data_IF_913398107675
#
_entry.id   IF_913398107675
#
_cell.length_a   1.000
_cell.length_b   1.000
_cell.length_c   1.000
_cell.angle_alpha   90.00
_cell.angle_beta   90.00
_cell.angle_gamma   90.00
#
_symmetry.space_group_name_H-M   'P 1'
#
loop_
_entity.id
_entity.type
_entity.pdbx_description
1 polymer ?
#
# COMPACT_ATOMS: atom_id res chain seq x y z
N UNK A 1 8.88 -13.01 31.41
CA UNK A 1 8.91 -12.76 29.97
C UNK A 1 9.06 -14.26 29.39
N UNK A 2 8.11 -14.53 28.80
CA UNK A 2 8.01 -16.14 28.51
C UNK A 2 8.84 -16.55 27.10
N UNK A 3 10.05 -16.55 26.99
CA UNK A 3 11.03 -17.02 25.76
C UNK A 3 10.31 -18.04 24.70
N UNK A 4 9.83 -17.32 23.53
CA UNK A 4 9.36 -18.43 22.25
C UNK A 4 10.96 -19.27 22.41
N UNK A 5 10.12 -20.33 21.58
CA UNK A 5 10.88 -21.56 21.51
C UNK A 5 12.21 -21.29 20.67
N UNK A 6 13.26 -21.68 21.04
CA UNK A 6 14.56 -21.30 19.81
C UNK A 6 14.85 -20.09 19.79
N UNK A 7 14.40 -19.10 19.48
CA UNK A 7 14.62 -17.41 19.82
C UNK A 7 15.10 -17.36 18.06
N UNK A 8 14.87 -18.15 17.07
CA UNK A 8 15.16 -17.82 15.29
C UNK A 8 14.11 -17.79 14.81
N UNK A 9 14.08 -16.76 14.05
CA UNK A 9 12.89 -17.05 13.42
C UNK A 9 13.39 -16.62 11.20
N UNK A 10 12.55 -17.24 10.51
CA UNK A 10 13.21 -16.86 9.31
C UNK A 10 12.08 -16.75 9.02
N UNK A 11 12.46 -15.83 8.06
CA UNK A 11 11.72 -14.46 7.10
C UNK A 11 12.03 -14.93 5.31
N UNK A 12 10.70 -15.08 4.70
CA UNK A 12 10.92 -15.27 3.01
C UNK A 12 10.10 -14.19 2.69
N UNK A 13 11.29 -12.86 1.49
CA UNK A 13 11.33 -12.40 1.13
C UNK A 13 11.53 -10.77 1.81
N UNK A 14 13.06 -10.15 1.25
CA UNK A 14 13.53 -9.09 2.21
C UNK A 14 12.61 -7.48 1.59
N UNK A 15 11.75 -7.93 1.43
CA UNK A 15 10.86 -6.15 0.75
C UNK A 15 10.91 -5.87 2.02
N UNK A 16 9.76 -4.54 1.84
CA UNK A 16 9.69 -3.41 2.99
C UNK A 16 9.13 -4.31 4.44
N UNK A 17 7.84 -4.82 4.21
CA UNK A 17 7.47 -5.64 5.68
C UNK A 17 8.55 -6.78 6.09
N UNK A 18 9.14 -7.44 5.44
CA UNK A 18 10.05 -8.14 5.73
C UNK A 18 11.56 -7.69 6.22
N UNK A 19 12.21 -6.77 5.60
CA UNK A 19 13.11 -6.03 6.07
C UNK A 19 12.71 -5.38 7.64
N UNK A 20 11.46 -4.81 7.68
CA UNK A 20 11.21 -4.47 9.27
C UNK A 20 10.39 -4.99 9.68
N UNK A 21 10.27 -6.27 9.73
CA UNK A 21 9.82 -7.57 10.64
C UNK A 21 11.04 -7.90 11.29
N UNK A 22 12.31 -8.15 10.41
CA UNK A 22 13.54 -8.46 10.88
C UNK A 22 13.81 -7.68 11.60
N UNK A 23 13.77 -6.24 11.70
CA UNK A 23 14.80 -5.25 12.49
C UNK A 23 13.89 -5.16 13.72
N UNK A 24 12.62 -5.42 13.58
CA UNK A 24 11.92 -5.47 15.28
C UNK A 24 12.02 -6.44 15.70
N UNK A 25 11.95 -7.54 14.75
CA UNK A 25 12.15 -8.79 15.97
C UNK A 25 13.69 -9.09 16.50
N UNK A 26 14.58 -8.62 15.55
CA UNK A 26 15.99 -8.21 16.39
C UNK A 26 16.03 -7.63 17.85
N UNK A 27 15.32 -6.33 17.61
CA UNK A 27 15.28 -5.63 18.61
C UNK A 27 15.17 -6.24 19.86
N UNK A 28 13.86 -7.41 19.63
CA UNK A 28 13.58 -8.76 20.66
C UNK A 28 14.63 -9.29 21.37
N UNK A 29 15.51 -9.37 20.43
CA UNK A 29 16.91 -10.58 20.90
C UNK A 29 16.34 -12.05 20.28
N UNK A 30 15.52 -11.37 18.65
CA UNK A 30 16.01 -12.96 17.92
C UNK A 30 16.80 -13.39 16.95
N UNK A 31 17.41 -14.03 16.64
CA UNK A 31 18.09 -14.54 15.61
C UNK A 31 17.15 -14.73 14.18
N UNK A 32 17.49 -13.50 13.37
CA UNK A 32 16.69 -13.51 12.16
C UNK A 32 17.43 -14.19 10.85
N UNK A 33 16.97 -15.36 10.37
CA UNK A 33 17.39 -15.05 8.74
C UNK A 33 16.72 -14.91 7.69
N UNK A 34 16.58 -13.98 6.81
CA UNK A 34 15.92 -13.61 5.63
C UNK A 34 16.51 -14.30 3.95
N UNK A 35 15.68 -14.93 3.58
CA UNK A 35 15.87 -15.00 2.39
C UNK A 35 15.06 -14.14 1.34
N UNK A 36 16.12 -13.21 0.03
CA UNK A 36 15.90 -12.92 -0.67
C UNK A 36 16.22 -13.28 -2.01
N UNK A 37 15.30 -13.06 -2.93
CA UNK A 37 15.58 -13.86 -4.42
C UNK A 37 16.21 -12.90 -5.15
N UNK A 38 16.01 -11.02 -5.00
CA UNK A 38 17.09 -10.52 -5.35
C UNK A 38 18.41 -10.67 -4.83
N UNK A 39 19.49 -9.61 -6.14
CA UNK A 39 20.30 -9.06 -5.41
C UNK A 39 20.27 -8.22 -4.29
N UNK A 40 21.74 -8.01 -3.67
CA UNK A 40 21.52 -7.03 -2.58
C UNK A 40 21.30 -5.37 -3.11
N UNK A 41 20.43 -5.39 -2.78
CA UNK A 41 20.03 -3.82 -3.33
C UNK A 41 21.07 -2.26 -2.91
N UNK A 42 22.20 -2.80 -2.04
CA UNK A 42 23.20 -2.24 -1.44
C UNK A 42 24.14 -1.68 -2.31
N UNK A 43 24.01 -3.00 -3.23
CA UNK A 43 25.25 -2.90 -4.53
C UNK A 43 24.78 -2.68 -5.77
N UNK A 44 23.35 -3.14 -6.29
CA UNK A 44 22.85 -3.63 -7.36
C UNK A 44 22.40 -1.94 -7.75
N UNK A 45 22.07 -1.64 -8.98
CA UNK A 45 21.45 -0.27 -9.58
C UNK A 45 20.28 -0.67 -9.40
N UNK A 46 19.46 0.64 -9.17
CA UNK A 46 18.03 0.95 -9.46
C UNK A 46 17.90 -0.06 -10.33
N UNK A 47 16.27 -0.82 -10.56
CA UNK A 47 16.18 -1.24 -11.82
C UNK A 47 15.08 -0.14 -12.46
N UNK A 48 15.54 0.04 -13.99
CA UNK A 48 14.97 1.26 -13.88
C UNK A 48 13.25 0.96 -14.84
N UNK A 49 12.49 1.97 -14.69
CA UNK A 49 10.77 1.27 -15.11
C UNK A 49 10.00 0.53 -14.08
N UNK A 50 11.06 0.08 -12.77
CA UNK A 50 10.17 0.14 -11.65
C UNK A 50 9.77 0.97 -10.28
N UNK A 51 10.06 1.70 -10.64
CA UNK A 51 10.40 2.80 -9.67
C UNK A 51 9.27 3.14 -9.22
N UNK A 52 8.40 2.63 -8.15
CA UNK A 52 7.23 2.65 -7.59
C UNK A 52 7.32 3.55 -6.11
N UNK A 53 6.67 4.67 -6.34
CA UNK A 53 6.48 5.72 -5.73
C UNK A 53 5.50 5.62 -4.47
N UNK A 54 6.08 5.00 -3.26
CA UNK A 54 4.36 4.86 -2.35
C UNK A 54 3.85 6.03 -1.67
N UNK A 55 2.55 5.82 -0.93
CA UNK A 55 2.10 7.02 0.01
C UNK A 55 2.50 6.22 1.33
N UNK A 56 3.26 7.02 2.22
CA UNK A 56 3.31 6.52 3.38
C UNK A 56 2.23 7.33 4.33
N UNK A 57 1.74 7.03 5.12
CA UNK A 57 0.24 7.56 5.84
C UNK A 57 0.65 7.11 7.44
N UNK A 58 0.26 7.52 8.33
CA UNK A 58 0.46 7.55 9.80
C UNK A 58 0.28 6.57 10.38
N UNK A 59 -0.61 5.38 9.76
CA UNK A 59 -0.09 4.09 10.35
C UNK A 59 1.18 3.84 9.94
N UNK A 60 1.93 3.57 9.02
CA UNK A 60 2.92 3.49 8.27
C UNK A 60 4.41 4.06 9.04
N UNK A 61 4.26 5.38 9.04
CA UNK A 61 4.42 6.45 10.28
C UNK A 61 5.02 5.66 11.58
N UNK A 62 3.80 5.28 12.00
CA UNK A 62 3.51 4.90 13.72
C UNK A 62 4.88 3.63 14.25
N UNK A 63 4.33 2.85 12.66
CA UNK A 63 5.06 1.48 12.85
C UNK A 63 7.18 1.80 12.46
N UNK A 64 7.11 2.68 11.48
CA UNK A 64 8.85 3.03 11.15
C UNK A 64 9.28 3.84 12.33
N UNK A 65 8.53 4.69 13.56
CA UNK A 65 8.84 5.08 14.71
C UNK A 65 9.02 4.32 15.52
N UNK A 66 8.06 2.84 15.78
CA UNK A 66 8.56 1.66 16.69
C UNK A 66 9.35 1.43 16.18
N UNK A 67 9.88 0.65 14.89
CA UNK A 67 10.81 0.47 14.67
C UNK A 67 12.44 1.27 14.90
N UNK A 68 12.52 2.63 15.40
CA UNK A 68 12.75 3.34 15.61
C UNK A 68 14.02 4.05 14.56
N UNK A 69 13.49 3.67 13.08
CA UNK A 69 13.97 4.18 11.90
C UNK A 69 13.61 5.55 11.46
N UNK A 70 12.91 6.21 11.98
CA UNK A 70 12.18 7.40 11.32
C UNK A 70 13.18 8.82 11.04
N UNK A 71 14.59 8.97 11.69
CA UNK A 71 15.85 9.82 11.52
C UNK A 71 15.75 9.49 10.14
N UNK A 72 15.82 8.35 9.67
CA UNK A 72 16.76 8.24 8.02
C UNK A 72 15.92 8.10 7.14
N UNK A 73 14.63 7.69 7.84
CA UNK A 73 13.68 7.58 6.94
C UNK A 73 12.73 9.06 6.17
N UNK A 74 13.55 10.15 7.32
CA UNK A 74 12.68 11.68 7.17
C UNK A 74 12.82 12.25 5.74
N UNK A 75 14.61 12.03 5.86
CA UNK A 75 14.94 12.41 4.33
C UNK A 75 14.36 12.38 2.86
N UNK A 76 14.16 11.42 2.93
CA UNK A 76 13.47 10.38 1.77
C UNK A 76 12.11 11.17 2.06
N UNK A 77 11.24 11.23 2.48
CA UNK A 77 10.03 11.58 2.37
C UNK A 77 9.72 13.14 1.50
N UNK A 78 8.75 13.15 0.67
CA UNK A 78 8.07 14.41 0.49
C UNK A 78 6.39 14.48 0.72
N UNK A 79 5.90 15.58 1.20
CA UNK A 79 4.50 15.92 2.05
C UNK A 79 3.85 16.42 0.77
N UNK A 80 3.12 15.27 0.32
CA UNK A 80 1.38 15.74 -0.38
C UNK A 80 0.61 16.10 0.19
N UNK A 81 0.69 17.49 0.19
CA UNK A 81 -0.78 18.15 0.27
C UNK A 81 -2.58 18.02 0.37
N UNK A 82 -2.41 17.47 -0.78
CA UNK A 82 -3.92 17.36 -1.63
C UNK A 82 -3.65 16.49 -2.73
N UNK A 83 -4.53 16.52 -3.74
CA UNK A 83 -4.77 15.84 -4.85
C UNK A 83 -4.78 17.20 -5.92
N UNK A 84 -3.72 17.06 -6.87
CA UNK A 84 -3.63 18.58 -7.96
C UNK A 84 -4.45 17.24 -8.96
N UNK A 85 -5.56 17.95 -9.21
CA UNK A 85 -6.89 17.38 -9.88
C UNK A 85 -6.56 18.04 -11.72
N UNK A 86 -6.17 17.67 -12.19
CA UNK A 86 -5.98 18.00 -13.96
C UNK A 86 -7.07 17.80 -15.08
N UNK A 87 -7.98 18.63 -15.35
CA UNK A 87 -9.44 18.23 -16.16
C UNK A 87 -8.97 18.26 -17.60
N UNK A 88 -9.54 17.78 -18.20
CA UNK A 88 -10.05 18.05 -19.78
C UNK A 88 -9.29 19.46 -20.27
N UNK A 89 -10.12 20.05 -19.63
CA UNK A 89 -9.98 21.70 -20.12
C UNK A 89 -8.91 22.34 -20.00
N UNK A 90 -7.83 21.92 -18.99
CA UNK A 90 -6.97 21.66 -18.54
C UNK A 90 -6.35 23.08 -17.28
N UNK A 91 -7.42 23.00 -16.98
CA UNK A 91 -7.97 23.63 -15.38
C UNK A 91 -7.33 22.41 -14.92
N UNK A 92 -6.14 23.19 -13.51
CA UNK A 92 -6.00 22.43 -12.36
C UNK A 92 -6.43 23.00 -10.91
N UNK A 93 -6.97 21.81 -10.14
CA UNK A 93 -6.83 22.77 -8.58
C UNK A 93 -6.89 21.25 -7.66
N UNK A 94 -5.95 22.00 -6.82
CA UNK A 94 -5.78 21.29 -5.53
C UNK A 94 -6.95 20.78 -4.52
N UNK A 95 -6.79 19.58 -4.32
CA UNK A 95 -7.89 19.13 -3.23
C UNK A 95 -7.16 18.62 -2.30
N UNK A 96 -7.29 19.27 -0.79
CA UNK A 96 -6.74 18.93 0.10
C UNK A 96 -7.33 17.73 0.80
N UNK A 97 -6.03 16.70 1.52
CA UNK A 97 -6.52 15.69 1.70
C UNK A 97 -7.27 15.72 2.85
N UNK A 98 -6.79 16.40 4.32
CA UNK A 98 -7.25 16.81 5.52
C UNK A 98 -7.37 18.46 5.53
N UNK A 99 -7.75 18.98 7.29
CA UNK A 99 -7.70 20.01 7.33
C UNK A 99 -6.58 20.58 8.20
N UNK A 100 -6.24 20.07 8.55
CA UNK A 100 -4.73 20.50 9.66
C UNK A 100 -3.17 20.44 8.77
N UNK A 101 -2.49 20.92 9.20
CA UNK A 101 -1.03 21.15 8.79
C UNK A 101 -0.85 20.04 8.75
N UNK A 102 -0.75 18.83 9.39
CA UNK A 102 -0.38 17.32 9.84
C UNK A 102 -0.59 16.53 9.09
N UNK A 103 -2.07 16.93 8.35
CA UNK A 103 -2.83 15.64 7.76
C UNK A 103 -1.82 15.42 6.14
N UNK A 104 -1.04 15.33 6.28
CA UNK A 104 -0.37 15.45 4.69
C UNK A 104 0.07 13.89 4.29
N UNK A 105 0.11 13.28 3.65
CA UNK A 105 0.79 12.00 2.80
C UNK A 105 2.42 11.98 2.47
N UNK A 106 2.83 10.72 2.68
CA UNK A 106 4.30 11.52 2.12
C UNK A 106 4.64 9.98 0.76
N UNK A 107 4.85 10.96 -0.04
CA UNK A 107 5.98 10.47 -1.00
C UNK A 107 6.92 9.62 -1.12
N UNK A 108 7.32 8.32 -0.93
CA UNK A 108 8.09 7.80 -1.03
C UNK A 108 8.51 6.78 -1.67
N UNK A 109 9.92 6.79 -2.55
CA UNK A 109 10.21 6.03 -3.41
C UNK A 109 10.46 4.48 -2.50
N UNK A 110 9.94 2.92 -3.44
CA UNK A 110 10.13 2.14 -2.56
C UNK A 110 11.52 1.43 -2.52
N UNK A 111 12.57 1.61 -3.42
CA UNK A 111 13.49 1.18 -3.56
C UNK A 111 14.48 1.93 -2.61
N UNK A 112 14.66 3.17 -1.99
CA UNK A 112 15.07 3.80 -0.95
C UNK A 112 14.88 3.50 0.34
N UNK A 113 13.58 3.46 0.20
CA UNK A 113 12.47 2.76 1.63
C UNK A 113 13.39 1.28 2.11
N UNK A 114 13.02 0.48 0.95
CA UNK A 114 13.97 -1.02 1.60
C UNK A 114 15.28 -0.64 1.47
N UNK A 115 15.74 -0.35 0.71
CA UNK A 115 17.42 -0.22 1.15
C UNK A 115 17.97 0.28 2.91
N UNK A 116 17.12 1.78 3.13
CA UNK A 116 17.14 1.76 4.45
C UNK A 116 17.06 0.60 5.32
N UNK A 117 15.76 0.17 5.22
CA UNK A 117 15.26 -0.80 6.14
C UNK A 117 16.05 -1.92 6.07
N UNK A 118 16.81 -2.24 4.76
CA UNK A 118 18.14 -3.95 5.13
C UNK A 118 18.78 -3.24 5.40
N UNK A 119 19.30 -2.11 5.51
CA UNK A 119 21.09 -1.60 6.24
C UNK A 119 20.64 -1.41 7.86
N UNK A 120 19.44 -0.70 7.87
CA UNK A 120 19.30 -1.47 9.68
C UNK A 120 18.94 -1.94 10.08
N UNK A 121 18.46 -3.65 9.56
CA UNK A 121 18.06 -4.41 10.22
C UNK A 121 19.64 -5.40 9.96
N UNK A 122 20.43 -5.29 9.19
CA UNK A 122 21.46 -5.79 9.22
C UNK A 122 22.35 -5.29 10.06
N UNK A 123 22.49 -3.97 11.05
CA UNK A 123 23.21 -3.62 12.14
C UNK A 123 23.18 -4.65 13.02
N UNK A 124 21.91 -5.45 13.10
CA UNK A 124 21.75 -6.09 14.28
C UNK A 124 22.58 -7.64 13.97
N UNK A 125 23.02 -7.74 15.11
CA UNK A 125 24.45 -9.15 15.11
C UNK A 125 23.35 -10.53 14.80
N UNK A 126 22.03 -10.16 15.21
CA UNK A 126 21.20 -11.09 15.30
C UNK A 126 20.50 -11.63 13.49
N UNK A 127 20.73 -10.82 12.67
CA UNK A 127 20.07 -10.70 11.32
C UNK A 127 20.94 -10.98 10.26
N UNK A 128 20.92 -11.77 9.47
CA UNK A 128 21.50 -12.38 8.79
C UNK A 128 20.40 -12.49 7.43
N UNK A 129 20.87 -11.43 6.09
CA UNK A 129 19.98 -11.49 4.86
C UNK A 129 20.97 -12.33 3.92
N UNK A 130 20.36 -13.55 3.32
CA UNK A 130 20.69 -14.32 2.01
C UNK A 130 20.06 -14.16 0.89
N UNK A 131 21.02 -13.03 0.23
CA UNK A 131 20.63 -12.26 -1.18
C UNK A 131 20.33 -13.67 -2.55
N UNK A 132 20.36 -13.38 -3.57
CA UNK A 132 19.90 -14.65 -4.87
C UNK A 132 19.43 -15.53 -4.26
N UNK A 133 18.43 -15.53 -3.02
CA UNK A 133 18.29 -16.73 -2.97
C UNK A 133 16.16 -17.09 -3.02
N UNK A 134 16.00 -17.74 -4.40
CA UNK A 134 14.92 -17.91 -4.24
C UNK A 134 14.13 -19.14 -3.45
N UNK A 135 13.01 -18.37 -3.13
CA UNK A 135 11.78 -19.61 -2.48
C UNK A 135 11.45 -20.51 -3.12
N UNK A 136 11.22 -21.20 -3.60
CA UNK A 136 10.38 -22.34 -4.36
C UNK A 136 9.32 -22.94 -3.52
N UNK A 137 9.18 -23.07 -1.84
CA UNK A 137 8.03 -23.05 -1.21
C UNK A 137 8.58 -23.95 -0.26
N UNK A 138 7.39 -24.06 0.60
CA UNK A 138 7.39 -24.97 1.92
C UNK A 138 7.03 -26.38 1.85
N UNK A 139 8.12 -27.35 2.07
CA UNK A 139 7.33 -28.86 2.41
C UNK A 139 6.48 -28.84 3.76
N UNK A 140 5.19 -28.57 3.74
CA UNK A 140 3.80 -29.00 4.57
C UNK A 140 4.43 -29.71 5.74
N UNK A 141 4.60 -30.80 4.99
CA UNK A 141 5.12 -32.32 6.03
C UNK A 141 6.10 -31.89 7.11
N UNK A 142 6.96 -31.49 6.47
CA UNK A 142 8.71 -31.33 7.09
C UNK A 142 8.46 -30.56 8.09
N UNK A 143 8.41 -28.99 7.48
CA UNK A 143 8.26 -27.37 7.84
C UNK A 143 9.32 -27.37 7.20
N UNK A 144 9.80 -27.69 5.96
CA UNK A 144 11.44 -27.06 5.25
C UNK A 144 11.12 -26.34 4.18
N UNK A 145 11.68 -25.03 4.49
CA UNK A 145 11.85 -24.43 2.95
C UNK A 145 12.68 -25.03 1.91
N UNK A 146 12.08 -24.67 0.61
CA UNK A 146 12.86 -25.06 -0.61
C UNK A 146 13.46 -24.01 -1.25
N UNK A 147 14.66 -23.51 -1.60
CA UNK A 147 15.68 -22.58 -1.68
C UNK A 147 16.36 -23.00 -2.87
N UNK A 148 16.53 -22.18 -3.85
CA UNK A 148 18.03 -22.29 -4.90
C UNK A 148 18.56 -20.90 -5.08
N UNK A 149 19.78 -21.43 -4.77
CA UNK A 149 21.00 -20.48 -5.14
C UNK A 149 20.50 -19.60 -6.10
N UNK A 150 20.27 -18.71 -6.84
CA UNK A 150 20.78 -18.23 -8.43
C UNK A 150 21.78 -17.49 -8.61
N UNK A 151 22.51 -17.49 -7.80
CA UNK A 151 24.51 -17.74 -8.13
C UNK A 151 25.18 -18.47 -8.76
N UNK A 152 24.24 -19.89 -8.61
CA UNK A 152 24.70 -21.03 -9.27
C UNK A 152 24.98 -22.54 -8.27
N UNK A 153 24.64 -22.14 -7.01
CA UNK A 153 24.65 -23.19 -5.69
C UNK A 153 23.24 -24.30 -5.95
N UNK A 154 22.76 -24.04 -6.96
CA UNK A 154 21.33 -25.39 -7.09
C UNK A 154 20.20 -24.68 -6.19
N UNK A 155 19.78 -26.35 -6.07
CA UNK A 155 18.67 -26.48 -4.72
C UNK A 155 18.92 -26.82 -3.70
N UNK A 156 18.50 -26.24 -2.45
CA UNK A 156 18.79 -27.28 -1.07
C UNK A 156 17.48 -26.73 -0.13
N UNK A 157 17.64 -27.32 0.72
CA UNK A 157 16.17 -26.85 1.87
C UNK A 157 17.21 -26.91 2.97
N UNK A 158 16.37 -25.91 3.94
CA UNK A 158 16.43 -25.10 5.33
C UNK A 158 15.63 -25.39 6.29
N UNK A 159 15.74 -25.96 7.46
CA UNK A 159 14.65 -26.92 8.36
C UNK A 159 14.92 -25.29 9.66
N UNK A 160 13.94 -24.57 9.04
CA UNK A 160 13.32 -23.61 10.24
C UNK A 160 12.94 -23.86 11.21
N UNK A 161 12.82 -23.13 12.66
CA UNK A 161 12.22 -23.30 13.95
C UNK A 161 10.31 -22.39 13.47
N UNK A 162 10.34 -21.44 12.65
CA UNK A 162 9.48 -20.68 12.40
C UNK A 162 9.54 -20.15 11.27
N UNK A 163 8.44 -20.05 10.65
CA UNK A 163 8.78 -19.21 8.71
C UNK A 163 7.78 -17.66 8.63
N UNK A 164 8.18 -16.99 8.92
CA UNK A 164 6.84 -16.04 8.42
C UNK A 164 7.26 -15.37 6.54
N UNK A 165 5.99 -15.60 5.63
CA UNK A 165 6.67 -15.42 4.24
C UNK A 165 6.04 -13.98 4.56
N UNK A 166 7.08 -12.86 3.64
CA UNK A 166 6.91 -11.58 3.20
C UNK A 166 6.93 -11.97 1.89
N UNK A 167 6.80 -12.54 0.82
CA UNK A 167 7.31 -12.83 -0.38
C UNK A 167 6.22 -12.27 -1.78
N UNK A 168 5.64 -11.79 -1.16
CA UNK A 168 4.50 -10.89 -1.37
C UNK A 168 3.23 -11.38 -2.26
N UNK A 169 2.36 -10.69 -3.19
CA UNK A 169 0.79 -11.39 -3.74
C UNK A 169 1.70 -12.61 -4.39
N UNK A 170 2.67 -13.07 -5.55
CA UNK A 170 2.97 -14.22 -6.03
C UNK A 170 3.68 -14.76 -4.77
N UNK A 171 3.21 -15.10 -3.64
CA UNK A 171 4.45 -16.20 -2.64
C UNK A 171 4.29 -17.17 -2.92
N UNK A 172 5.45 -18.06 -3.05
CA UNK A 172 5.73 -19.05 -3.47
C UNK A 172 5.16 -19.99 -1.81
N UNK A 173 5.43 -19.44 -0.91
CA UNK A 173 4.88 -20.31 -0.10
C UNK A 173 3.69 -20.83 0.42
N UNK A 174 2.43 -19.21 0.08
CA UNK A 174 1.33 -19.63 0.09
C UNK A 174 0.79 -20.45 -1.12
N UNK A 175 1.54 -20.63 -2.13
CA UNK A 175 1.24 -21.60 -3.49
C UNK A 175 1.43 -22.91 -2.74
N UNK A 176 2.61 -23.37 -2.31
CA UNK A 176 2.22 -24.39 -1.74
C UNK A 176 1.09 -25.02 -0.33
N UNK A 177 0.99 -23.96 0.68
CA UNK A 177 0.17 -24.42 1.17
C UNK A 177 -1.16 -24.47 0.71
N UNK A 178 -1.26 -23.62 -0.44
CA UNK A 178 -2.34 -24.44 -1.35
C UNK A 178 -2.71 -25.06 -1.64
N UNK A 179 -1.51 -26.02 -2.46
CA UNK A 179 -1.38 -27.09 -3.15
C UNK A 179 -2.05 -27.80 -1.77
N UNK A 180 -1.06 -27.81 -0.95
CA UNK A 180 -1.28 -28.82 0.21
C UNK A 180 -2.64 -28.95 0.78
N UNK A 181 -4.22 -28.16 -0.05
CA UNK A 181 -4.91 -27.55 0.70
C UNK A 181 -5.15 -27.42 2.42
N UNK A 182 -3.88 -26.53 2.46
CA UNK A 182 -4.22 -26.01 4.02
C UNK A 182 -4.38 -24.92 4.56
N UNK A 183 -4.43 -24.25 2.98
CA UNK A 183 -4.98 -22.23 2.79
C UNK A 183 -5.67 -22.36 1.83
N UNK A 184 -7.00 -21.91 1.45
CA UNK A 184 -7.65 -21.61 0.59
C UNK A 184 -7.13 -20.19 0.50
N UNK A 185 -7.32 -20.02 -0.62
CA UNK A 185 -6.66 -18.72 -1.79
C UNK A 185 -7.96 -18.07 -2.20
N UNK A 186 -8.27 -16.65 -2.40
CA UNK A 186 -8.87 -16.01 -3.44
C UNK A 186 -8.26 -15.22 -4.23
N UNK A 187 -8.42 -15.02 -5.77
CA UNK A 187 -7.51 -13.51 -6.36
C UNK A 187 -8.51 -13.19 -7.21
N UNK A 188 -8.89 -12.05 -6.09
CA UNK A 188 -9.69 -11.31 -7.63
C UNK A 188 -9.08 -10.28 -8.69
N UNK A 189 -9.17 -10.18 -9.92
CA UNK A 189 -7.90 -9.46 -10.39
C UNK A 189 -9.29 -8.39 -10.96
N UNK A 190 -8.75 -7.40 -11.27
CA UNK A 190 -9.37 -6.56 -12.40
C UNK A 190 -9.16 -6.75 -13.88
N UNK A 191 -10.08 -5.80 -14.56
CA UNK A 191 -9.83 -5.52 -16.09
C UNK A 191 -8.99 -4.46 -16.80
N UNK A 192 -8.42 -3.97 -15.40
CA UNK A 192 -7.60 -2.74 -15.64
C UNK A 192 -5.98 -3.23 -15.42
N UNK A 193 -5.02 -2.87 -15.74
CA UNK A 193 -3.89 -2.46 -15.30
C UNK A 193 -3.06 -1.58 -15.32
N UNK A 194 -1.25 -1.48 -15.00
CA UNK A 194 -1.39 -0.32 -14.77
C UNK A 194 0.17 0.02 -15.67
N UNK A 195 0.66 0.53 -16.01
CA UNK A 195 1.91 1.21 -16.18
C UNK A 195 2.43 2.89 -16.12
N UNK A 196 3.82 2.51 -15.51
CA UNK A 196 5.18 3.28 -15.01
C UNK A 196 5.59 4.18 -16.03
N UNK A 197 5.61 5.16 -15.98
CA UNK A 197 6.57 6.45 -16.83
C UNK A 197 7.17 7.44 -15.98
N UNK A 198 8.39 7.88 -16.61
CA UNK A 198 8.62 8.96 -15.94
C UNK A 198 8.83 10.57 -16.39
N UNK A 199 8.14 11.48 -15.54
CA UNK A 199 8.53 12.74 -15.86
C UNK A 199 9.98 13.21 -15.35
N UNK A 200 11.05 13.63 -16.15
CA UNK A 200 12.16 13.47 -16.01
C UNK A 200 12.66 15.06 -14.81
N UNK A 201 13.45 15.39 -14.10
CA UNK A 201 13.76 16.26 -12.85
C UNK A 201 13.42 17.85 -13.58
N UNK A 202 14.16 17.60 -14.80
CA UNK A 202 13.83 19.20 -15.45
C UNK A 202 12.59 19.55 -16.11
N UNK A 203 11.44 18.19 -16.08
CA UNK A 203 9.92 18.93 -16.48
C UNK A 203 9.21 18.40 -15.30
N UNK A 204 9.48 17.78 -14.13
CA UNK A 204 8.80 18.01 -12.72
C UNK A 204 8.72 19.33 -12.49
N UNK A 205 9.48 20.22 -12.83
CA UNK A 205 9.49 21.51 -12.71
C UNK A 205 8.11 22.61 -12.52
N UNK A 206 7.65 22.09 -13.77
CA UNK A 206 6.12 22.44 -13.98
C UNK A 206 5.15 21.76 -13.38
N UNK A 207 5.68 21.01 -12.28
CA UNK A 207 4.67 20.16 -11.27
C UNK A 207 4.24 20.39 -9.93
N UNK A 208 3.37 20.54 -9.09
CA UNK A 208 2.80 21.03 -7.82
C UNK A 208 4.25 20.07 -6.97
N UNK A 209 5.18 20.10 -6.87
CA UNK A 209 6.11 19.67 -5.92
C UNK A 209 5.16 18.49 -4.20
N UNK A 210 4.65 19.06 -3.94
CA UNK A 210 3.60 18.68 -3.06
C UNK A 210 2.74 18.42 -2.60
N UNK A 211 2.09 17.80 -4.21
CA UNK A 211 0.99 17.21 -4.21
C UNK A 211 1.00 15.93 -5.16
N UNK A 212 -0.38 14.86 -4.91
CA UNK A 212 -0.34 13.99 -5.91
C UNK A 212 -1.37 14.43 -6.63
N UNK A 213 -0.36 14.29 -8.02
CA UNK A 213 -1.46 14.63 -9.50
C UNK A 213 -1.83 13.63 -9.72
N UNK A 214 -3.15 13.90 -10.12
CA UNK A 214 -4.26 12.91 -11.13
C UNK A 214 -4.90 13.92 -12.06
N UNK A 215 -5.10 12.85 -13.43
CA UNK A 215 -5.58 13.08 -14.61
C UNK A 215 -7.06 12.04 -14.43
N UNK A 216 -8.29 12.64 -13.84
CA UNK A 216 -9.33 11.10 -13.85
C UNK A 216 -10.11 11.52 -15.50
N UNK A 217 -10.35 10.43 -16.33
CA UNK A 217 -10.72 10.66 -17.48
C UNK A 217 -12.04 9.93 -17.27
N UNK A 218 -12.97 8.70 -16.45
CA UNK A 218 -14.16 8.41 -16.45
C UNK A 218 -13.57 6.90 -17.29
N UNK A 219 -12.85 5.92 -16.43
CA UNK A 219 -13.05 4.76 -16.39
C UNK A 219 -11.70 4.17 -16.71
N UNK A 220 -10.49 5.16 -16.78
CA UNK A 220 -9.24 5.13 -16.40
C UNK A 220 -8.68 6.41 -16.25
N UNK A 221 -7.30 6.64 -15.21
CA UNK A 221 -6.91 7.62 -14.77
C UNK A 221 -5.00 8.12 -15.47
N UNK A 222 -4.63 8.72 -15.13
CA UNK A 222 -3.10 9.59 -14.96
C UNK A 222 -2.99 9.17 -13.63
N UNK A 223 -1.62 9.25 -12.84
CA UNK A 223 -1.51 9.89 -11.83
C UNK A 223 0.17 10.31 -11.88
N UNK A 224 0.53 11.00 -11.02
CA UNK A 224 1.84 11.23 -10.86
C UNK A 224 2.28 11.53 -9.33
N UNK A 225 3.45 10.89 -8.84
CA UNK A 225 3.75 11.10 -7.42
C UNK A 225 4.88 11.75 -7.64
N UNK A 226 5.84 12.70 -6.56
CA UNK A 226 6.89 13.27 -6.62
C UNK A 226 8.10 12.40 -6.01
N UNK A 227 9.40 12.43 -6.66
CA UNK A 227 11.06 12.29 -6.14
C UNK A 227 11.68 13.05 -5.60
N UNK A 228 12.36 12.59 -4.89
CA UNK A 228 13.40 13.41 -4.10
C UNK A 228 14.76 14.10 -5.03
N UNK A 229 14.62 13.44 -6.51
CA UNK A 229 15.41 14.49 -7.41
C UNK A 229 14.86 15.67 -7.61
N UNK A 230 13.59 15.66 -7.79
CA UNK A 230 12.70 16.64 -8.43
C UNK A 230 12.13 16.11 -9.86
N UNK A 231 11.87 14.84 -9.93
CA UNK A 231 11.19 13.77 -10.79
C UNK A 231 10.37 13.67 -10.44
N UNK A 232 9.16 12.52 -11.58
CA UNK A 232 7.89 12.50 -10.78
C UNK A 232 7.75 10.93 -11.50
N UNK A 233 7.37 9.87 -10.82
CA UNK A 233 6.87 8.51 -11.44
C UNK A 233 5.14 8.62 -11.54
N UNK A 234 4.97 8.40 -13.06
CA UNK A 234 3.60 8.89 -13.22
C UNK A 234 3.05 7.38 -13.63
N UNK A 235 1.96 6.97 -13.57
CA UNK A 235 1.23 5.69 -13.53
C UNK A 235 0.09 6.10 -14.61
N UNK A 236 -0.30 5.18 -15.42
CA UNK A 236 -1.30 5.49 -16.12
C UNK A 236 -1.93 3.88 -15.58
N UNK A 237 -3.38 4.08 -15.25
CA UNK A 237 -4.34 2.88 -15.29
C UNK A 237 -5.59 2.92 -16.57
N UNK A 238 -5.38 1.72 -16.94
CA UNK A 238 -5.93 1.65 -18.14
C UNK A 238 -6.54 0.06 -18.26
N UNK A 239 -7.82 0.15 -18.73
CA UNK A 239 -8.22 -1.27 -19.30
C UNK A 239 -7.36 -2.44 -20.09
N UNK A 240 -7.26 -3.65 -19.87
CA UNK A 240 -6.76 -4.50 -20.18
C UNK A 240 -7.29 -4.95 -22.25
N UNK A 241 -8.15 -4.36 -21.92
CA UNK A 241 -9.27 -5.08 -23.70
C UNK A 241 -10.23 -3.84 -23.33
N UNK A 242 -10.25 -3.63 -24.95
CA UNK A 242 -11.44 -2.73 -25.29
C UNK A 242 -10.42 -1.28 -25.78
N UNK A 243 -11.48 -0.42 -25.83
CA UNK A 243 -10.99 0.71 -26.23
C UNK A 243 -11.62 1.92 -25.71
N UNK A 244 -10.39 3.12 -25.15
CA UNK A 244 -8.98 2.76 -25.17
C UNK A 244 -8.99 1.59 -24.13
N UNK A 245 -7.80 1.02 -24.25
CA UNK A 245 -7.15 -0.04 -23.85
C UNK A 245 -5.78 -0.21 -24.08
N UNK A 246 -4.91 -0.68 -23.24
CA UNK A 246 -3.42 -1.36 -23.62
C UNK A 246 -3.56 -2.38 -24.42
N UNK A 247 -4.58 -2.89 -25.19
CA UNK A 247 -4.46 -3.95 -26.31
C UNK A 247 -4.78 -3.04 -27.27
N UNK A 248 -4.98 -1.54 -27.68
CA UNK A 248 -5.01 -1.28 -28.56
C UNK A 248 -4.65 0.24 -28.76
N UNK A 249 -3.61 0.45 -27.57
CA UNK A 249 -2.03 1.25 -27.71
C UNK A 249 -0.93 0.22 -27.92
N UNK A 250 -1.15 -0.40 -28.91
CA UNK A 250 -0.02 -1.58 -29.11
C UNK A 250 1.01 -1.09 -29.87
N UNK A 251 0.89 0.09 -30.65
CA UNK A 251 1.79 0.88 -31.41
C UNK A 251 2.41 2.92 -31.00
N UNK A 252 3.16 2.79 -31.41
CA UNK A 252 3.80 4.64 -31.00
C UNK A 252 2.95 5.09 -31.58
N UNK A 253 2.51 5.37 -32.43
CA UNK A 253 1.32 6.43 -33.23
C UNK A 253 0.00 6.39 -32.12
N UNK A 254 -0.62 5.20 -31.76
CA UNK A 254 -1.51 4.78 -31.07
C UNK A 254 -1.33 5.62 -29.63
N UNK A 255 -0.22 5.17 -29.12
CA UNK A 255 0.18 5.59 -27.65
C UNK A 255 0.53 7.30 -27.99
N UNK A 256 0.87 7.78 -28.85
CA UNK A 256 1.08 9.30 -28.85
C UNK A 256 -0.40 10.19 -28.93
N UNK A 257 -1.46 9.42 -29.96
CA UNK A 257 -2.48 9.91 -30.01
C UNK A 257 -3.57 9.97 -29.38
N UNK A 258 -3.28 8.59 -28.31
CA UNK A 258 -4.50 8.50 -26.92
C UNK A 258 -3.79 9.94 -26.44
N UNK A 259 -2.75 10.01 -25.92
CA UNK A 259 -1.78 10.69 -25.10
C UNK A 259 -2.15 12.37 -25.37
N UNK A 260 -2.50 12.65 -26.90
CA UNK A 260 -2.32 13.99 -26.66
C UNK A 260 -4.26 14.40 -27.14
N UNK A 261 -4.87 13.55 -27.40
CA UNK A 261 -6.11 13.19 -26.89
C UNK A 261 -6.59 13.50 -25.82
N UNK A 262 -6.38 12.77 -24.57
CA UNK A 262 -6.86 12.02 -23.14
C UNK A 262 -5.87 13.21 -21.97
N UNK A 263 -4.62 13.19 -22.42
CA UNK A 263 -3.80 14.23 -21.50
C UNK A 263 -3.18 14.83 -22.33
N UNK A 264 -3.56 15.70 -22.89
CA UNK A 264 -2.63 16.92 -23.79
C UNK A 264 -1.68 17.33 -22.81
N UNK A 265 -2.24 17.81 -21.54
CA UNK A 265 -1.38 18.67 -20.59
C UNK A 265 -0.05 17.91 -20.23
N UNK A 266 -0.36 16.69 -19.90
CA UNK A 266 0.62 15.93 -19.63
C UNK A 266 1.73 15.25 -20.81
N UNK A 267 1.28 15.23 -22.01
CA UNK A 267 2.64 14.88 -23.03
C UNK A 267 3.75 15.80 -22.88
N UNK A 268 3.52 17.11 -22.52
CA UNK A 268 5.52 18.08 -22.37
C UNK A 268 5.88 17.20 -21.40
N UNK A 269 4.97 16.94 -20.49
CA UNK A 269 6.49 16.46 -19.10
C UNK A 269 6.85 14.67 -19.49
N UNK A 270 6.18 14.37 -20.42
CA UNK A 270 6.54 12.73 -20.96
C UNK A 270 7.62 12.68 -21.94
N UNK A 271 9.00 13.23 -22.39
CA UNK A 271 9.60 13.29 -23.34
C UNK A 271 10.26 11.62 -23.95
N UNK A 272 10.10 10.76 -23.29
CA UNK A 272 10.53 9.55 -24.06
C UNK A 272 8.93 8.88 -23.69
N UNK A 273 7.89 9.05 -24.16
CA UNK A 273 6.72 8.55 -23.42
C UNK A 273 6.69 7.39 -24.62
N UNK A 274 6.73 7.17 -25.60
CA UNK A 274 6.67 6.10 -26.09
C UNK A 274 7.93 5.10 -26.64
N UNK A 275 9.33 5.40 -26.10
CA UNK A 275 9.93 4.68 -25.91
C UNK A 275 9.86 3.83 -24.55
N UNK A 276 9.17 4.64 -23.29
CA UNK A 276 8.99 4.17 -21.99
C UNK A 276 7.77 3.32 -21.93
N UNK A 277 6.75 3.98 -22.94
CA UNK A 277 5.31 2.69 -23.42
C UNK A 277 5.62 1.76 -23.70
N UNK A 278 6.52 1.33 -24.64
CA UNK A 278 7.09 0.22 -25.07
C UNK A 278 8.01 -0.67 -24.39
N UNK A 279 9.03 0.04 -23.46
CA UNK A 279 10.03 -0.83 -22.74
C UNK A 279 9.58 -1.26 -21.47
N UNK A 280 8.66 -0.26 -20.29
CA UNK A 280 8.36 -0.46 -19.10
C UNK A 280 7.50 -1.68 -18.96
N UNK A 281 7.83 -2.66 -17.96
CA UNK A 281 6.88 -3.48 -17.78
C UNK A 281 5.16 -2.88 -17.64
N UNK A 282 4.09 -3.55 -18.24
CA UNK A 282 2.72 -3.68 -17.78
C UNK A 282 2.43 -4.55 -16.76
N UNK A 283 1.93 -3.83 -15.38
CA UNK A 283 1.61 -4.51 -13.96
C UNK A 283 0.18 -5.06 -14.11
N UNK A 284 -0.45 -5.97 -13.33
CA UNK A 284 -1.57 -6.61 -13.34
C UNK A 284 -1.83 -6.06 -12.08
N UNK A 285 -3.18 -5.34 -11.89
CA UNK A 285 -4.06 -4.90 -10.63
C UNK A 285 -4.69 -6.09 -10.02
N UNK A 286 -4.99 -6.96 -8.66
CA UNK A 286 -5.76 -7.53 -7.89
C UNK A 286 -5.37 -7.58 -6.52
N UNK A 287 -6.51 -8.32 -6.20
CA UNK A 287 -6.96 -8.54 -4.56
C UNK A 287 -6.28 -10.07 -4.24
N UNK A 288 -5.41 -9.85 -3.26
CA UNK A 288 -5.42 -11.66 -2.95
C UNK A 288 -5.65 -11.40 -1.62
N UNK A 289 -6.45 -12.70 -1.27
CA UNK A 289 -7.31 -12.87 0.15
C UNK A 289 -6.72 -14.48 0.24
N UNK A 290 -6.46 -14.87 1.64
CA UNK A 290 -6.28 -16.14 1.51
C UNK A 290 -6.79 -16.78 3.05
N UNK A 291 -7.02 -17.73 3.62
CA UNK A 291 -7.38 -18.22 5.54
C UNK A 291 -7.09 -19.90 5.25
N UNK A 292 -6.74 -20.07 6.32
CA UNK A 292 -6.50 -19.57 7.46
C UNK A 292 -4.75 -18.91 7.30
N UNK A 293 -4.26 -17.80 7.56
CA UNK A 293 -2.75 -17.13 7.51
C UNK A 293 -1.43 -18.29 8.48
N UNK A 294 -2.13 -19.49 8.82
CA UNK A 294 -0.50 -19.94 9.39
C UNK A 294 -1.13 -21.14 9.57
N UNK A 295 -0.31 -22.06 9.22
CA UNK A 295 0.03 -23.75 9.44
C UNK A 295 -0.11 -23.73 10.98
N UNK A 296 -0.51 -24.29 12.01
CA UNK A 296 0.45 -24.38 13.51
C UNK A 296 1.34 -23.08 13.87
N UNK A 297 2.16 -23.64 14.55
CA UNK A 297 3.32 -22.62 14.80
C UNK A 297 4.49 -22.60 13.57
N UNK A 298 4.31 -23.04 13.00
CA UNK A 298 5.80 -23.48 12.00
C UNK A 298 5.44 -22.25 10.56
N UNK A 299 4.33 -21.82 10.33
CA UNK A 299 4.47 -21.16 8.96
C UNK A 299 2.91 -20.26 9.41
N UNK A 300 3.81 -18.48 8.93
CA UNK A 300 2.60 -17.49 8.84
C UNK A 300 2.53 -17.02 7.90
N UNK A 301 1.77 -16.35 7.06
CA UNK A 301 1.94 -15.79 5.80
C UNK A 301 1.41 -14.17 6.00
N UNK A 302 2.18 -12.92 5.78
CA UNK A 302 2.13 -11.93 6.74
C UNK A 302 2.30 -10.95 5.25
N UNK A 303 1.82 -9.66 5.66
CA UNK A 303 1.46 -8.62 4.65
C UNK A 303 0.96 -8.86 3.49
N UNK A 304 1.37 -8.96 2.00
CA UNK A 304 0.96 -9.18 0.48
C UNK A 304 0.85 -10.65 0.58
N UNK A 305 1.74 -11.48 0.90
CA UNK A 305 1.80 -13.13 1.00
C UNK A 305 -0.06 -13.60 1.90
N UNK A 306 -0.29 -12.52 2.47
CA UNK A 306 -1.68 -13.38 2.75
C UNK A 306 -2.67 -12.16 2.78
N UNK A 307 -2.54 -10.90 2.66
CA UNK A 307 -3.40 -10.10 1.61
C UNK A 307 -3.45 -8.73 0.90
N UNK A 308 -2.66 -9.48 -0.50
CA UNK A 308 -2.32 -7.79 -1.34
C UNK A 308 -3.59 -7.21 -1.93
N UNK A 309 -3.58 -5.48 -2.00
CA UNK A 309 -4.40 -5.29 -2.16
C UNK A 309 -3.98 -4.18 -3.54
N UNK A 310 -5.43 -4.10 -4.33
CA UNK A 310 -5.07 -2.57 -5.27
C UNK A 310 -4.34 -1.70 -4.22
N UNK A 311 -3.70 -0.82 -5.79
CA UNK A 311 -2.53 0.15 -5.05
C UNK A 311 -3.51 1.51 -4.49
N UNK A 312 -4.82 1.81 -4.83
CA UNK A 312 -5.43 2.89 -5.24
C UNK A 312 -6.03 3.62 -3.78
N UNK A 313 -6.05 2.97 -2.45
CA UNK A 313 -6.16 3.80 -1.14
C UNK A 313 -4.39 4.15 -0.96
N UNK A 314 -3.08 3.38 -1.16
CA UNK A 314 -2.16 3.91 -1.25
C UNK A 314 -1.78 3.23 0.60
N UNK A 315 -2.41 2.01 0.28
CA UNK A 315 -2.22 1.48 1.71
C UNK A 315 -1.67 0.11 1.86
N UNK A 316 -1.40 -0.75 0.77
CA UNK A 316 -0.29 -1.96 0.71
C UNK A 316 0.28 -1.98 1.82
N UNK A 317 1.67 -0.86 1.77
CA UNK A 317 2.77 -0.71 2.61
C UNK A 317 2.23 -0.11 3.82
N UNK A 318 1.00 0.63 4.11
CA UNK A 318 1.05 1.08 5.40
C UNK A 318 0.78 -0.09 6.04
N UNK A 319 -0.69 -0.95 5.88
CA UNK A 319 -1.29 -2.09 5.97
C UNK A 319 -0.08 -3.59 6.81
N UNK A 320 0.61 -3.23 5.33
CA UNK A 320 2.03 -4.53 5.80
C UNK A 320 2.95 -3.92 7.23
N UNK A 321 3.23 -2.71 7.25
CA UNK A 321 4.06 -2.33 8.26
C UNK A 321 2.92 -2.05 9.32
N UNK A 322 1.96 -2.12 9.46
CA UNK A 322 1.08 -2.11 10.48
C UNK A 322 0.88 -3.81 11.27
N UNK A 323 0.92 -4.86 9.88
CA UNK A 323 1.30 -5.92 10.27
C UNK A 323 3.14 -6.66 11.43
N UNK A 324 3.42 -5.61 10.91
CA UNK A 324 4.88 -5.86 11.52
C UNK A 324 4.93 -5.41 13.19
N UNK A 325 3.92 -4.18 13.00
CA UNK A 325 3.62 -3.12 14.39
C UNK A 325 3.37 -4.09 15.09
N UNK A 326 2.12 -4.30 14.80
CA UNK A 326 1.32 -6.21 15.20
C UNK A 326 1.91 -6.80 15.81
N UNK A 327 2.29 -7.98 14.88
CA UNK A 327 3.64 -9.08 15.25
C UNK A 327 4.05 -8.71 16.21
N UNK A 328 4.89 -7.31 16.13
CA UNK A 328 6.52 -7.41 17.19
C UNK A 328 5.52 -6.82 18.81
N UNK A 329 4.26 -6.52 18.63
CA UNK A 329 3.58 -6.07 20.13
C UNK A 329 3.10 -7.56 20.74
N UNK A 330 2.73 -8.93 19.91
CA UNK A 330 2.89 -10.24 20.47
C UNK A 330 3.41 -10.37 21.04
N UNK A 331 5.25 -10.70 20.30
CA UNK A 331 6.54 -11.03 19.99
C UNK A 331 6.56 -11.16 21.97
N UNK A 332 6.29 -10.50 21.88
CA UNK A 332 6.35 -10.18 24.29
C UNK A 332 5.01 -10.77 24.98
N UNK A 333 4.02 -11.49 24.18
CA UNK A 333 2.98 -11.82 24.80
C UNK A 333 2.42 -13.23 24.92
N UNK A 334 3.24 -13.89 24.23
CA UNK A 334 3.05 -16.01 23.77
C UNK A 334 4.22 -16.33 23.85
N UNK A 335 4.14 -17.55 24.44
CA UNK A 335 5.05 -18.30 24.72
C UNK A 335 5.53 -19.40 23.72
N UNK A 336 4.65 -19.63 22.37
CA UNK A 336 4.70 -20.31 21.29
C UNK A 336 4.22 -19.37 20.40
N UNK A 337 5.12 -20.26 19.03
CA UNK A 337 4.48 -19.30 17.78
C UNK A 337 3.27 -19.95 17.39
N UNK A 338 2.05 -20.79 17.45
CA UNK A 338 1.24 -21.13 17.23
C UNK A 338 -0.05 -20.48 17.51
N UNK A 339 0.15 -20.02 19.18
CA UNK A 339 -0.77 -19.09 19.80
C UNK A 339 -0.31 -17.92 19.17
N UNK A 340 0.76 -17.24 19.45
CA UNK A 340 1.04 -15.92 18.93
C UNK A 340 0.77 -15.76 16.92
N UNK A 341 0.82 -16.69 16.20
CA UNK A 341 -0.03 -16.82 14.79
C UNK A 341 -1.39 -16.78 14.89
N UNK A 342 -1.86 -17.83 15.69
CA UNK A 342 -3.62 -17.51 15.47
C UNK A 342 -3.86 -16.17 16.11
N UNK A 343 -3.28 -15.78 17.41
CA UNK A 343 -3.86 -14.52 17.55
C UNK A 343 -3.22 -13.04 16.62
N UNK A 344 -2.30 -12.92 16.15
CA UNK A 344 -1.98 -12.44 14.61
C UNK A 344 -2.96 -12.19 13.92
N UNK A 345 -3.73 -13.52 13.04
CA UNK A 345 -4.71 -13.57 12.12
C UNK A 345 -5.96 -13.03 13.05
N UNK A 346 -6.28 -13.48 14.03
CA UNK A 346 -7.81 -12.91 14.22
C UNK A 346 -7.55 -11.69 14.23
N UNK A 347 -6.64 -10.33 14.94
CA UNK A 347 -6.52 -9.34 15.25
C UNK A 347 -6.10 -8.46 13.51
N UNK A 348 -5.66 -9.29 12.74
CA UNK A 348 -5.65 -8.72 10.90
C UNK A 348 -6.56 -8.40 10.23
N UNK A 349 -7.19 -9.72 10.27
CA UNK A 349 -7.96 -10.04 9.33
C UNK A 349 -8.92 -9.27 8.62
N UNK A 350 -9.79 -8.97 10.03
CA UNK A 350 -11.21 -8.27 9.93
C UNK A 350 -10.71 -6.81 9.49
N UNK A 351 -9.37 -6.51 9.68
CA UNK A 351 -8.49 -5.12 8.93
C UNK A 351 -7.78 -4.97 7.63
N UNK A 352 -7.44 -5.81 7.20
CA UNK A 352 -7.21 -6.51 6.03
C UNK A 352 -8.05 -6.36 4.41
N UNK A 353 -9.28 -7.11 5.79
CA UNK A 353 -10.61 -7.47 4.17
C UNK A 353 -11.15 -5.76 4.35
N UNK A 354 -11.20 -4.96 5.57
CA UNK A 354 -11.53 -3.81 5.54
C UNK A 354 -11.07 -2.54 4.32
N UNK A 355 -9.72 -2.55 4.42
CA UNK A 355 -8.90 -2.16 3.78
C UNK A 355 -8.69 -2.29 2.23
N UNK A 356 -9.18 -3.95 1.99
CA UNK A 356 -9.02 -4.59 0.56
C UNK A 356 -10.08 -3.93 -0.02
N UNK A 357 -11.34 -3.46 0.66
CA UNK A 357 -12.92 -3.48 -0.06
C UNK A 357 -12.48 -1.96 -0.25
N UNK A 358 -11.92 -0.85 0.84
CA UNK A 358 -12.47 0.43 0.77
C UNK A 358 -11.05 0.78 -0.26
N UNK A 359 -10.27 -0.17 -0.43
CA UNK A 359 -9.40 0.47 -1.88
C UNK A 359 -10.07 0.02 -3.01
N UNK A 360 -10.79 -0.81 -3.05
CA UNK A 360 -11.28 -1.16 -4.48
C UNK A 360 -12.90 0.02 -4.67
N UNK A 361 -13.61 0.27 -3.45
CA UNK A 361 -14.13 1.54 -3.48
C UNK A 361 -13.46 3.04 -4.45
N UNK A 362 -12.47 3.30 -3.63
CA UNK A 362 -11.21 4.34 -3.80
C UNK A 362 -11.03 4.52 -5.42
N UNK A 363 -11.11 3.43 -6.02
CA UNK A 363 -10.73 3.26 -7.23
C UNK A 363 -11.67 4.18 -8.30
N UNK A 364 -13.11 3.69 -7.90
CA UNK A 364 -14.08 4.20 -8.44
C UNK A 364 -14.06 6.08 -8.13
N UNK A 365 -13.80 5.96 -6.86
CA UNK A 365 -13.79 7.40 -6.56
C UNK A 365 -12.89 8.53 -7.61
N UNK A 366 -11.95 7.87 -7.46
CA UNK A 366 -10.45 8.50 -8.20
C UNK A 366 -10.30 8.38 -9.63
N UNK A 367 -11.48 7.66 -9.66
CA UNK A 367 -11.38 7.64 -11.73
C UNK A 367 -11.98 8.20 -11.78
N UNK A 368 -13.62 8.27 -11.46
CA UNK A 368 -15.07 8.46 -12.33
C UNK A 368 -15.37 10.06 -10.95
N UNK A 369 -15.58 10.08 -9.83
CA UNK A 369 -16.08 10.87 -8.88
C UNK A 369 -15.54 12.13 -8.70
N UNK A 370 -14.22 11.94 -8.49
CA UNK A 370 -13.36 13.58 -7.61
C UNK A 370 -13.63 14.52 -8.74
N UNK A 371 -14.22 14.69 -10.31
CA UNK A 371 -15.08 15.84 -10.66
C UNK A 371 -16.18 15.89 -10.83
N UNK A 372 -16.99 15.23 -9.83
CA UNK A 372 -18.66 15.00 -9.95
C UNK A 372 -19.04 16.29 -8.76
N UNK A 373 -20.14 16.95 -9.10
CA UNK A 373 -20.02 17.94 -8.24
C UNK A 373 -21.26 17.83 -7.19
N UNK A 374 -21.69 16.28 -6.85
CA UNK A 374 -22.35 16.08 -6.19
C UNK A 374 -21.20 15.18 -4.79
N UNK A 375 -20.39 14.68 -5.36
CA UNK A 375 -19.06 14.42 -4.77
C UNK A 375 -18.77 15.35 -3.84
N UNK A 376 -18.13 16.52 -5.06
CA UNK A 376 -17.64 17.70 -4.17
C UNK A 376 -18.10 18.32 -2.98
N UNK A 377 -19.51 18.46 -2.94
CA UNK A 377 -20.62 19.38 -2.48
C UNK A 377 -20.56 18.08 -0.74
N UNK A 378 -20.94 17.10 -0.77
CA UNK A 378 -21.03 16.20 -0.31
C UNK A 378 -19.51 15.82 0.46
N UNK A 379 -18.24 16.12 -0.15
CA UNK A 379 -16.59 16.44 0.25
C UNK A 379 -16.85 17.82 1.93
N UNK A 380 -17.38 19.12 0.84
CA UNK A 380 -17.39 19.95 1.58
C UNK A 380 -18.21 20.10 3.00
N UNK A 381 -19.14 19.09 2.83
CA UNK A 381 -20.31 19.14 3.53
C UNK A 381 -19.60 18.01 4.96
N UNK A 382 -19.05 17.22 4.50
CA UNK A 382 -18.24 16.23 5.38
C UNK A 382 -17.03 16.92 5.96
N UNK A 383 -16.50 17.98 5.53
CA UNK A 383 -15.35 18.32 6.26
C UNK A 383 -16.01 19.84 7.26
N UNK A 384 -17.11 20.31 6.63
CA UNK A 384 -17.68 21.20 7.89
C UNK A 384 -18.13 20.60 9.05
N UNK A 385 -18.60 19.20 8.70
CA UNK A 385 -19.03 18.24 10.24
C UNK A 385 -18.07 17.71 10.79
N UNK A 386 -16.64 17.76 10.14
CA UNK A 386 -15.85 16.69 10.98
C UNK A 386 -15.15 18.52 11.78
N UNK A 387 -15.03 19.69 11.53
CA UNK A 387 -15.36 20.69 12.10
C UNK A 387 -15.49 21.14 13.57
N UNK A 388 -16.92 21.21 13.43
CA UNK A 388 -18.33 20.68 14.25
C UNK A 388 -18.23 19.88 15.16
N UNK A 389 -17.90 19.16 15.02
CA UNK A 389 -18.22 17.19 15.61
C UNK A 389 -17.10 16.30 15.77
N UNK A 390 -15.41 16.97 16.02
CA UNK A 390 -14.55 16.34 15.76
C UNK A 390 -14.52 15.13 16.50
N UNK A 391 -14.80 14.85 17.74
CA UNK A 391 -15.16 13.72 18.97
C UNK A 391 -15.99 12.52 18.28
N UNK A 392 -16.59 12.70 16.78
CA UNK A 392 -17.92 11.69 16.47
C UNK A 392 -17.34 11.86 14.84
N UNK A 393 -17.43 12.82 13.78
CA UNK A 393 -17.78 12.74 12.61
C UNK A 393 -16.46 12.84 12.18
N UNK A 394 -15.36 12.09 11.75
CA UNK A 394 -14.06 12.42 11.10
C UNK A 394 -14.23 11.66 9.41
N UNK A 395 -14.04 12.39 8.52
CA UNK A 395 -14.01 11.33 6.90
C UNK A 395 -13.60 10.25 6.94
N UNK A 396 -14.27 9.05 6.38
CA UNK A 396 -13.61 7.86 6.31
C UNK A 396 -11.78 7.98 5.60
N UNK A 397 -11.60 8.65 4.56
CA UNK A 397 -10.34 9.24 4.44
C UNK A 397 -9.36 9.24 4.91
N UNK A 398 -9.88 10.34 5.96
CA UNK A 398 -9.18 11.18 7.45
C UNK A 398 -8.73 9.86 8.66
N UNK A 399 -9.88 9.19 8.68
CA UNK A 399 -9.58 7.96 9.46
C UNK A 399 -8.73 7.16 9.33
N UNK A 400 -8.63 6.59 8.00
CA UNK A 400 -7.81 5.78 7.29
C UNK A 400 -6.20 6.09 6.96
N UNK A 401 -6.17 7.59 6.75
CA UNK A 401 -4.66 8.11 6.39
C UNK A 401 -4.14 8.89 7.47
N UNK A 402 -4.95 9.31 8.08
CA UNK A 402 -4.56 10.16 9.88
C UNK A 402 -4.10 9.71 11.25
N UNK A 403 -5.62 8.81 10.97
CA UNK A 403 -6.12 8.51 12.83
C UNK A 403 -5.64 6.80 13.10
N UNK A 404 -4.05 6.45 12.92
CA UNK A 404 -3.57 4.88 13.08
C UNK A 404 -4.35 4.53 14.51
N UNK A 405 -5.16 4.87 15.55
CA UNK A 405 -5.59 4.36 16.75
C UNK A 405 -6.86 4.01 15.78
N UNK A 406 -7.55 4.48 14.74
CA UNK A 406 -9.04 3.95 14.58
C UNK A 406 -8.70 2.66 13.43
N UNK A 407 -9.03 1.51 13.76
CA UNK A 407 -8.56 0.53 12.75
C UNK A 407 -9.66 0.46 11.31
N UNK A 408 -9.43 -0.05 10.07
CA UNK A 408 -9.44 -0.38 9.03
C UNK A 408 -11.03 -0.62 9.26
N UNK A 409 -11.37 -1.23 9.70
CA UNK A 409 -12.37 -2.20 10.26
C UNK A 409 -13.39 -1.47 10.70
N UNK A 410 -12.97 -0.24 11.56
CA UNK A 410 -14.15 0.97 12.18
C UNK A 410 -14.13 1.82 11.63
N UNK A 411 -13.09 1.94 10.66
CA UNK A 411 -13.31 3.15 9.83
C UNK A 411 -14.60 2.90 8.66
N UNK A 412 -14.02 1.57 8.28
CA UNK A 412 -15.30 1.15 6.88
C UNK A 412 -16.40 1.23 7.69
N UNK A 413 -16.76 0.70 8.86
CA UNK A 413 -18.23 0.81 9.74
C UNK A 413 -18.65 1.96 9.87
N UNK A 414 -17.52 3.30 10.46
CA UNK A 414 -17.96 4.46 10.69
C UNK A 414 -18.50 5.41 9.04
N UNK A 415 -17.74 5.06 8.00
CA UNK A 415 -18.02 5.16 7.04
C UNK A 415 -19.06 5.01 5.97
N UNK A 416 -19.80 4.11 6.56
CA UNK A 416 -20.84 3.61 6.14
C UNK A 416 -21.93 4.09 6.30
N UNK A 417 -21.92 4.54 7.68
CA UNK A 417 -22.68 5.20 8.50
C UNK A 417 -23.00 6.63 7.83
N UNK A 418 -21.48 7.18 7.87
CA UNK A 418 -21.65 8.87 7.29
C UNK A 418 -22.07 8.98 6.25
N UNK A 419 -21.83 7.79 5.43
CA UNK A 419 -22.34 8.03 3.76
C UNK A 419 -23.90 8.08 3.83
N UNK A 420 -24.53 6.86 4.74
CA UNK A 420 -26.15 7.10 4.54
C UNK A 420 -26.28 9.15 5.09
N UNK A 421 -26.02 9.48 6.50
CA UNK A 421 -25.96 11.01 6.76
C UNK A 421 -25.47 11.86 6.23
N UNK A 422 -24.61 11.72 4.84
CA UNK A 422 -24.50 12.72 3.95
C UNK A 422 -25.33 12.83 3.07
N UNK A 423 -26.00 11.46 2.63
CA UNK A 423 -27.09 11.13 1.53
C UNK A 423 -28.45 12.29 2.43
N UNK A 424 -28.59 11.88 3.24
CA UNK A 424 -29.85 12.95 4.03
C UNK A 424 -29.65 14.53 4.31
N UNK A 425 -28.77 14.98 4.35
CA UNK A 425 -27.78 16.58 5.04
C UNK A 425 -27.63 16.56 3.58
N UNK A 426 -27.50 16.55 2.17
CA UNK A 426 -27.04 16.68 1.03
C UNK A 426 -28.49 17.62 0.32
N UNK A 427 -28.83 18.61 0.58
CA UNK A 427 -29.62 19.51 0.22
C UNK A 427 -29.79 19.58 -1.42
N UNK A 428 -29.04 18.81 -2.25
CA UNK A 428 -28.81 18.82 -3.69
C UNK A 428 -28.36 20.17 -4.33
N UNK A 429 -27.95 21.14 -3.56
CA UNK A 429 -27.98 22.37 -4.71
C UNK A 429 -26.88 22.76 -3.48
N UNK A 430 -26.79 24.51 -3.50
CA UNK A 430 -25.55 24.83 -2.85
C UNK A 430 -25.87 25.52 -1.65
N UNK A 431 -27.58 25.52 -1.05
CA UNK A 431 -27.97 25.48 0.43
C UNK A 431 -26.87 25.07 1.46
N UNK A 432 -27.17 25.76 2.57
CA UNK A 432 -25.85 25.47 3.64
C UNK A 432 -27.25 23.90 4.31
N UNK A 433 -26.23 22.98 4.65
CA UNK A 433 -27.16 22.12 5.56
C UNK A 433 -27.52 22.97 7.14
N UNK A 434 -28.74 22.43 7.51
CA UNK A 434 -28.82 22.53 8.57
C UNK A 434 -28.20 21.88 10.05
N UNK A 435 -27.65 22.75 10.25
CA UNK A 435 -26.74 22.24 11.54
C UNK A 435 -27.55 21.74 12.70
N UNK A 436 -28.56 22.48 13.03
CA UNK A 436 -29.48 21.57 13.86
C UNK A 436 -29.82 19.93 13.99
N UNK A 437 -30.61 20.20 12.75
CA UNK A 437 -30.46 18.80 11.94
C UNK A 437 -29.30 17.40 12.02
N UNK A 438 -28.10 18.15 11.38
CA UNK A 438 -27.35 17.46 11.16
C UNK A 438 -26.62 16.91 12.90
N UNK A 439 -26.78 18.18 13.66
CA UNK A 439 -26.07 17.49 15.18
C UNK A 439 -26.83 16.21 15.68
N UNK A 440 -28.32 16.61 15.66
CA UNK A 440 -28.79 15.40 15.90
C UNK A 440 -28.31 14.47 15.80
N UNK A 441 -28.86 13.92 14.41
CA UNK A 441 -28.42 12.91 13.55
C UNK A 441 -26.88 12.23 13.89
N UNK A 442 -26.02 12.90 13.91
CA UNK A 442 -24.37 12.63 14.36
C UNK A 442 -24.69 12.03 15.62
N UNK A 443 -25.20 12.69 16.78
CA UNK A 443 -25.42 12.20 17.98
C UNK A 443 -26.03 11.37 18.39
N UNK A 444 -26.79 10.40 17.14
CA UNK A 444 -28.24 9.74 17.41
C UNK A 444 -27.07 8.40 16.89
N UNK A 445 -26.54 8.85 15.57
CA UNK A 445 -25.98 7.48 14.92
C UNK A 445 -24.33 7.11 15.03
N UNK A 446 -23.61 8.26 15.32
CA UNK A 446 -22.43 7.95 15.51
C UNK A 446 -22.13 8.23 16.67
N UNK A 447 -21.43 7.51 17.36
CA UNK A 447 -21.13 7.34 18.75
C UNK A 447 -19.48 7.84 18.81
N UNK A 448 -19.32 8.70 20.05
CA UNK A 448 -17.96 9.37 20.36
C UNK A 448 -16.79 8.36 19.33
N UNK A 449 -15.72 8.60 18.95
CA UNK A 449 -14.82 8.04 18.62
C UNK A 449 -13.97 8.23 19.92
N UNK A 450 -13.52 6.85 20.19
CA UNK A 450 -12.82 6.31 21.60
C UNK A 450 -11.27 6.82 21.38
#
# INVERSE_FOLDING_TARGET
MSALPGRSLTIVGAGLAGALLALLAARRGLSVTLYERRADPRQAQPERGRSINLALAARGMRALERAGVMERVRPLLIPMRGRMVHERSGHAALQPYGQREHEVIWSVGRADLNRVLIEEATRHRGVAVRFNQLCLGADVASGRLRLRDQGGGGEYQVEPTATIATDGAGSAVRTSLAAARLVAVREDWLDHDYKELTVPAERGAALERNALHIWPRGGFMLIALPNTDGSFTATLFLARQGSPSFASLATAPAVTEFFAREFADAVPLLPQLTAQFASHPQGQLGTVQCAPWHVGGSVLLLADAAHAIVPFHGQGMNAAFEDCAVFDALLGQHADWQSLFAQFERTRRENTAAIAQMALENYGEMRDAVLDARFLRRKGIAMALERRFPDRFIPRYAMVMFHPEISYAEALRRGAMQAQLLEELDPGDDSEVDAARAGELIRQRLPPIG
#
